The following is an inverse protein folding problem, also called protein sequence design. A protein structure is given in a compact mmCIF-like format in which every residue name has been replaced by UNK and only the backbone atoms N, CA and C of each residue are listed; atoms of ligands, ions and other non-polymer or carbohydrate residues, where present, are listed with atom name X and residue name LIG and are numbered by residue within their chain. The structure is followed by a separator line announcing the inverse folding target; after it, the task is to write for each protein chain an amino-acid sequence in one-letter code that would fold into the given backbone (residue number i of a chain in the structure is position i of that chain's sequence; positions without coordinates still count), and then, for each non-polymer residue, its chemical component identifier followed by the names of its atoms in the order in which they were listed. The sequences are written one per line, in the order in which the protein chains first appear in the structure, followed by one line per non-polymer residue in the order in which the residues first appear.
data_IF_951032483478
#
_entry.id   IF_951032483478
#
_cell.length_a   1.000
_cell.length_b   1.000
_cell.length_c   1.000
_cell.angle_alpha   90.00
_cell.angle_beta   90.00
_cell.angle_gamma   90.00
#
_symmetry.space_group_name_H-M   'P 1'
#
loop_
_entity.id
_entity.type
_entity.pdbx_description
1 polymer ?
#
# COMPACT_ATOMS: atom_id res chain seq x y z
N UNK A 1 -21.93 31.39 43.96
CA UNK A 1 -20.55 30.89 43.34
C UNK A 1 -19.56 31.97 42.86
N UNK A 2 -18.54 32.14 43.49
CA UNK A 2 -17.45 32.93 42.96
C UNK A 2 -16.61 32.45 41.29
N UNK A 3 -17.26 33.35 40.52
CA UNK A 3 -16.79 33.45 38.94
C UNK A 3 -15.05 33.19 39.03
N UNK A 4 -14.67 31.71 39.56
CA UNK A 4 -13.47 31.57 39.41
C UNK A 4 -13.21 30.80 37.90
N UNK A 5 -13.17 32.07 36.74
CA UNK A 5 -12.38 32.23 35.61
C UNK A 5 -11.18 32.50 35.42
N UNK A 6 -10.30 31.72 35.02
CA UNK A 6 -9.00 32.38 34.69
C UNK A 6 -8.67 33.28 33.75
N UNK A 7 -8.12 34.47 33.55
CA UNK A 7 -7.94 35.05 32.75
C UNK A 7 -7.83 34.52 31.46
N UNK A 8 -6.78 33.61 31.51
CA UNK A 8 -6.23 33.27 29.61
C UNK A 8 -6.83 31.39 29.85
N UNK A 9 -7.53 31.15 28.36
CA UNK A 9 -7.56 29.77 28.43
C UNK A 9 -6.79 29.31 28.11
N UNK A 10 -6.93 28.23 29.39
CA UNK A 10 -5.62 27.11 29.08
C UNK A 10 -5.93 25.85 28.61
N UNK A 11 -6.06 25.14 27.13
CA UNK A 11 -6.71 24.21 26.74
C UNK A 11 -6.28 22.84 27.46
N UNK A 12 -5.11 22.79 27.95
CA UNK A 12 -4.64 21.75 28.20
C UNK A 12 -5.56 21.44 29.61
N UNK A 13 -5.87 22.30 30.78
CA UNK A 13 -6.91 21.31 32.16
C UNK A 13 -8.16 21.27 31.10
N UNK A 14 -8.58 21.99 29.80
CA UNK A 14 -9.97 22.08 29.49
C UNK A 14 -9.90 20.39 28.65
N UNK A 15 -8.99 20.29 27.44
CA UNK A 15 -8.55 18.57 27.43
C UNK A 15 -8.40 17.63 28.41
N UNK A 16 -7.87 17.59 29.75
CA UNK A 16 -7.40 16.94 30.21
C UNK A 16 -8.15 16.08 30.62
N UNK A 17 -8.67 14.73 30.54
CA UNK A 17 -9.44 13.29 31.22
C UNK A 17 -11.14 13.12 29.96
N UNK A 18 -10.85 14.65 29.31
CA UNK A 18 -12.52 14.61 28.84
C UNK A 18 -12.39 13.43 27.87
N UNK A 19 -11.86 13.37 27.00
CA UNK A 19 -11.67 11.85 26.22
C UNK A 19 -12.19 10.92 27.01
N UNK A 20 -11.20 10.77 27.29
CA UNK A 20 -11.78 9.48 27.76
C UNK A 20 -13.16 9.19 28.93
N UNK A 21 -13.76 10.10 29.92
CA UNK A 21 -15.22 10.45 29.94
C UNK A 21 -16.08 10.07 28.91
N UNK A 22 -15.61 10.79 27.38
CA UNK A 22 -16.65 10.48 26.50
C UNK A 22 -16.97 9.12 26.28
N UNK A 23 -15.45 8.28 25.85
CA UNK A 23 -15.23 7.17 26.30
C UNK A 23 -16.13 5.80 26.60
N UNK A 24 -15.98 6.40 28.20
CA UNK A 24 -16.85 5.92 29.07
C UNK A 24 -17.89 6.10 29.11
N UNK A 25 -18.46 7.00 28.65
CA UNK A 25 -20.15 7.44 28.85
C UNK A 25 -20.39 6.55 27.50
N UNK A 26 -19.57 6.13 26.27
CA UNK A 26 -20.19 5.83 25.23
C UNK A 26 -21.16 6.53 24.25
N UNK A 27 -20.74 8.25 24.56
CA UNK A 27 -21.23 9.16 23.49
C UNK A 27 -21.07 9.02 22.36
N UNK A 28 -19.83 8.31 21.79
CA UNK A 28 -19.59 8.04 20.48
C UNK A 28 -20.19 6.80 19.60
N UNK A 29 -20.98 6.00 20.78
CA UNK A 29 -21.05 4.85 20.46
C UNK A 29 -22.50 4.47 19.20
N UNK A 30 -22.42 3.81 18.67
CA UNK A 30 -23.53 3.75 17.53
C UNK A 30 -24.45 2.55 17.75
N UNK A 31 -25.57 2.52 17.28
CA UNK A 31 -26.43 1.70 17.41
C UNK A 31 -28.46 1.60 17.61
N UNK A 32 -28.43 3.22 17.61
CA UNK A 32 -29.83 3.71 17.71
C UNK A 32 -30.63 3.13 16.88
N UNK A 33 -31.56 2.07 16.50
CA UNK A 33 -32.11 2.05 15.93
C UNK A 33 -33.66 2.57 15.46
N UNK A 34 -33.85 3.61 16.51
CA UNK A 34 -35.09 4.51 15.90
C UNK A 34 -34.72 5.76 15.41
N UNK A 35 -32.96 5.77 14.73
CA UNK A 35 -32.82 7.25 14.28
C UNK A 35 -32.10 6.51 12.92
N UNK A 36 -32.21 7.48 11.93
CA UNK A 36 -31.36 7.19 10.57
C UNK A 36 -29.81 7.17 10.53
N UNK A 37 -29.75 5.68 9.93
CA UNK A 37 -28.12 5.69 10.47
C UNK A 37 -26.97 6.31 9.41
N UNK A 38 -26.26 7.19 9.62
CA UNK A 38 -25.02 7.54 8.98
C UNK A 38 -23.73 7.33 9.01
N UNK A 39 -22.79 6.58 8.39
CA UNK A 39 -21.60 6.05 8.86
C UNK A 39 -20.48 6.35 7.94
N UNK A 40 -19.48 7.08 8.61
CA UNK A 40 -18.27 7.03 8.03
C UNK A 40 -17.37 6.15 8.66
N UNK A 41 -16.40 5.72 7.68
CA UNK A 41 -15.19 4.73 7.85
C UNK A 41 -13.74 5.58 7.78
N UNK A 42 -13.07 5.70 9.29
CA UNK A 42 -12.05 6.39 8.90
C UNK A 42 -10.93 5.47 7.98
N UNK A 43 -10.31 6.10 6.79
CA UNK A 43 -9.61 5.35 6.37
C UNK A 43 -7.81 4.82 7.30
N UNK A 44 -8.28 3.70 6.84
CA UNK A 44 -7.22 2.85 8.20
C UNK A 44 -5.73 3.23 7.67
N UNK A 45 -4.70 3.88 8.93
CA UNK A 45 -3.75 4.45 8.76
C UNK A 45 -2.97 2.76 8.72
N UNK A 46 -2.13 2.92 8.47
CA UNK A 46 -0.79 1.60 8.31
C UNK A 46 -0.28 1.66 9.79
N UNK A 47 -0.22 0.48 10.33
CA UNK A 47 0.96 0.06 11.22
C UNK A 47 2.33 0.32 11.19
N UNK A 48 2.98 1.19 10.41
CA UNK A 48 4.19 1.51 10.15
C UNK A 48 4.81 2.82 10.80
N UNK A 49 3.99 3.54 11.81
CA UNK A 49 4.86 4.44 12.25
C UNK A 49 3.56 5.29 12.57
N UNK A 50 3.78 6.87 13.52
CA UNK A 50 3.33 7.45 13.91
C UNK A 50 2.29 8.39 12.85
N UNK A 51 1.15 8.95 13.28
CA UNK A 51 0.18 9.46 12.54
C UNK A 51 1.14 11.32 12.57
N UNK A 52 1.17 10.88 11.30
CA UNK A 52 1.16 12.86 10.65
C UNK A 52 0.75 13.83 10.51
N UNK A 53 0.74 15.16 10.31
CA UNK A 53 -0.38 15.91 10.11
C UNK A 53 -1.33 15.86 8.95
N UNK A 54 -1.44 14.94 7.86
CA UNK A 54 -1.70 14.95 7.15
C UNK A 54 -3.18 13.56 7.62
N UNK A 55 -2.63 12.78 8.62
CA UNK A 55 -3.99 12.32 8.94
C UNK A 55 -4.54 13.08 10.40
N UNK A 56 -4.08 13.94 10.70
CA UNK A 56 -4.89 14.76 11.58
C UNK A 56 -5.76 16.13 11.03
N UNK A 57 -5.65 16.47 9.63
CA UNK A 57 -6.09 16.50 8.68
C UNK A 57 -7.43 16.13 7.83
N UNK A 58 -7.01 14.97 7.67
CA UNK A 58 -8.36 13.72 6.99
C UNK A 58 -9.30 13.92 8.19
N UNK A 59 -8.81 13.24 9.05
CA UNK A 59 -9.84 12.72 10.73
C UNK A 59 -10.41 13.88 11.03
N UNK A 60 -9.76 15.11 10.59
CA UNK A 60 -10.74 16.52 11.60
C UNK A 60 -12.16 16.20 10.43
N UNK A 61 -11.74 16.60 9.10
CA UNK A 61 -13.03 17.09 8.49
C UNK A 61 -13.46 15.68 8.64
N UNK A 62 -13.61 14.57 8.60
CA UNK A 62 -14.48 13.32 9.07
C UNK A 62 -15.10 13.46 10.52
N UNK A 63 -14.34 14.04 11.46
CA UNK A 63 -14.90 14.20 12.78
C UNK A 63 -15.97 15.06 12.83
N UNK A 64 -15.42 16.21 12.07
CA UNK A 64 -16.70 17.40 11.80
C UNK A 64 -18.05 17.09 11.41
N UNK A 65 -17.71 16.49 10.75
CA UNK A 65 -19.30 15.73 9.84
C UNK A 65 -19.90 14.64 10.69
N UNK A 66 -19.21 13.95 11.22
CA UNK A 66 -19.86 12.77 12.12
C UNK A 66 -20.41 13.79 13.62
N UNK A 67 -19.96 14.68 14.06
CA UNK A 67 -20.10 15.40 15.34
C UNK A 67 -21.49 15.81 14.80
N UNK A 68 -21.34 17.03 13.45
CA UNK A 68 -22.34 17.74 13.02
C UNK A 68 -23.74 16.54 12.34
N UNK A 69 -23.21 15.47 12.43
CA UNK A 69 -24.63 14.41 11.55
C UNK A 69 -25.26 13.64 13.16
N UNK A 70 -24.39 13.64 14.02
CA UNK A 70 -24.88 12.92 15.28
C UNK A 70 -26.19 14.11 16.04
N UNK A 71 -25.41 15.38 16.14
CA UNK A 71 -26.17 16.07 16.10
C UNK A 71 -27.27 16.65 15.33
N UNK A 72 -27.59 16.41 14.54
CA UNK A 72 -29.21 16.17 13.38
C UNK A 72 -29.65 15.34 13.72
N UNK A 73 -29.40 14.33 14.55
CA UNK A 73 -30.57 13.14 15.37
C UNK A 73 -30.12 11.70 14.67
N UNK A 74 -29.18 11.83 13.22
CA UNK A 74 -28.30 10.35 13.44
C UNK A 74 -27.66 9.51 13.97
N UNK A 75 -27.94 7.95 14.16
CA UNK A 75 -27.36 6.86 14.44
C UNK A 75 -26.05 7.01 13.80
N UNK A 76 -25.12 8.03 14.05
CA UNK A 76 -23.99 8.26 13.70
C UNK A 76 -22.52 7.30 13.99
N UNK A 77 -22.10 6.36 13.14
CA UNK A 77 -20.95 5.38 13.23
C UNK A 77 -19.26 5.67 12.72
N UNK A 78 -18.76 6.60 13.70
CA UNK A 78 -17.91 6.66 12.78
C UNK A 78 -16.61 5.77 13.32
N UNK A 79 -16.12 4.66 12.25
CA UNK A 79 -15.68 3.56 12.70
C UNK A 79 -14.11 3.51 12.51
N UNK A 80 -13.91 3.36 13.49
CA UNK A 80 -12.21 3.09 13.63
C UNK A 80 -11.29 1.83 13.10
N UNK A 81 -10.43 2.30 12.34
CA UNK A 81 -9.43 0.53 12.07
C UNK A 81 -8.52 1.11 11.77
N UNK A 82 -7.44 0.22 11.51
CA UNK A 82 -6.11 0.24 11.73
C UNK A 82 -5.76 -0.77 10.05
N UNK A 83 -5.02 -0.90 9.20
CA UNK A 83 -4.51 -1.30 8.05
C UNK A 83 -3.07 -2.05 8.34
N UNK A 84 -2.62 -3.06 8.33
CA UNK A 84 -1.63 -3.92 8.29
C UNK A 84 -0.55 -3.71 7.24
N UNK A 85 -0.67 -3.14 6.46
CA UNK A 85 0.19 -2.87 5.18
C UNK A 85 1.18 -3.41 4.44
N UNK A 86 0.62 -4.67 4.56
CA UNK A 86 1.37 -5.80 4.06
C UNK A 86 3.33 -5.21 4.07
N UNK A 87 3.40 -5.17 3.04
CA UNK A 87 5.15 -4.93 2.43
C UNK A 87 5.40 -3.86 3.20
N UNK A 88 4.97 -2.73 3.57
CA UNK A 88 5.34 -1.44 4.52
C UNK A 88 5.73 -1.61 5.74
N UNK A 89 4.61 -2.56 6.37
CA UNK A 89 4.86 -3.09 7.99
C UNK A 89 5.85 -4.29 7.83
N UNK A 90 6.01 -5.06 6.65
CA UNK A 90 7.71 -6.04 6.52
C UNK A 90 8.56 -5.37 6.36
N UNK A 91 8.74 -4.30 5.68
CA UNK A 91 9.99 -3.38 5.78
C UNK A 91 10.26 -2.78 7.23
N UNK A 92 9.25 -2.67 7.85
CA UNK A 92 9.81 -1.93 8.81
C UNK A 92 10.18 -2.64 10.02
N UNK A 93 9.15 -3.85 10.42
CA UNK A 93 9.78 -4.89 11.31
C UNK A 93 10.95 -5.67 10.79
N UNK A 94 11.62 -5.72 9.50
CA UNK A 94 12.90 -5.81 9.18
C UNK A 94 14.09 -5.08 9.26
N UNK A 95 13.90 -3.76 9.89
CA UNK A 95 14.64 -2.84 9.46
C UNK A 95 15.26 -3.09 10.98
N UNK A 96 13.84 -2.99 12.25
CA UNK A 96 14.16 -2.89 13.59
C UNK A 96 14.63 -4.11 14.02
N UNK A 97 14.74 -5.28 13.23
CA UNK A 97 15.21 -6.82 13.75
C UNK A 97 17.07 -6.65 12.93
N UNK A 98 17.07 -5.70 11.90
CA UNK A 98 18.57 -5.26 11.61
C UNK A 98 19.03 -4.67 12.68
N UNK A 99 18.50 -3.70 13.03
CA UNK A 99 18.76 -2.50 14.14
C UNK A 99 19.37 -3.72 15.53
N UNK A 100 18.13 -4.30 15.76
CA UNK A 100 18.85 -5.84 16.75
C UNK A 100 19.85 -6.59 16.56
N UNK A 101 20.27 -6.78 15.32
CA UNK A 101 21.29 -7.67 14.63
C UNK A 101 21.04 -8.77 14.05
N UNK A 102 19.72 -9.32 14.12
CA UNK A 102 18.78 -10.45 13.30
C UNK A 102 18.41 -9.96 12.55
N UNK A 103 18.64 -11.25 11.57
CA UNK A 103 18.22 -11.37 10.30
C UNK A 103 16.82 -12.04 9.94
N UNK A 104 15.19 -11.65 9.61
CA UNK A 104 14.06 -12.47 9.43
C UNK A 104 14.32 -13.77 8.45
N UNK A 105 15.33 -14.16 8.24
CA UNK A 105 15.70 -15.39 7.95
C UNK A 105 16.25 -16.38 9.14
N UNK A 106 16.69 -15.42 9.38
CA UNK A 106 17.32 -16.58 10.65
C UNK A 106 16.40 -16.94 11.57
N UNK A 107 14.95 -15.87 11.99
CA UNK A 107 13.81 -16.28 12.90
C UNK A 107 13.32 -16.88 12.35
N UNK A 108 12.83 -17.50 10.92
CA UNK A 108 11.62 -18.16 10.82
C UNK A 108 9.95 -17.58 10.11
N UNK A 109 9.29 -18.26 10.02
CA UNK A 109 7.92 -17.58 9.67
C UNK A 109 7.19 -17.39 10.85
N UNK A 110 7.07 -18.00 11.83
CA UNK A 110 6.74 -18.15 13.00
C UNK A 110 6.63 -16.79 14.02
N UNK A 111 8.10 -16.90 14.16
CA UNK A 111 8.59 -15.91 15.39
C UNK A 111 8.59 -14.03 14.45
N UNK A 112 9.22 -14.19 12.99
CA UNK A 112 8.46 -13.37 12.56
C UNK A 112 7.20 -12.77 12.65
N UNK A 113 6.52 -13.34 12.60
CA UNK A 113 4.66 -13.34 12.47
C UNK A 113 4.75 -12.36 14.22
N UNK A 114 5.14 -13.20 15.21
CA UNK A 114 4.94 -12.74 16.44
C UNK A 114 5.40 -11.34 16.75
N UNK A 115 7.20 -11.26 16.40
CA UNK A 115 7.27 -9.85 16.08
C UNK A 115 6.54 -9.12 15.34
N UNK A 116 5.95 -9.00 14.32
CA UNK A 116 4.65 -8.41 13.11
C UNK A 116 3.93 -7.81 14.33
N UNK A 117 3.13 -8.62 15.14
CA UNK A 117 2.14 -8.54 15.99
C UNK A 117 2.31 -8.08 17.10
N UNK A 118 3.36 -7.88 17.97
CA UNK A 118 4.07 -7.31 18.83
C UNK A 118 4.36 -5.59 18.42
N UNK A 119 4.52 -5.85 17.21
CA UNK A 119 5.01 -3.98 16.27
C UNK A 119 3.19 -3.78 16.15
N UNK A 120 2.43 -4.09 16.31
CA UNK A 120 1.17 -3.79 15.67
C UNK A 120 0.15 -3.27 16.97
N UNK A 121 0.87 -3.99 17.89
CA UNK A 121 0.32 -3.92 19.50
C UNK A 121 1.02 -2.38 19.56
N UNK A 122 2.13 -2.27 19.33
CA UNK A 122 2.61 -0.87 19.63
C UNK A 122 2.11 0.15 19.46
N UNK A 123 2.32 0.31 17.21
CA UNK A 123 1.88 0.94 16.80
C UNK A 123 0.41 1.10 17.73
N UNK A 124 -0.85 0.54 17.58
CA UNK A 124 -1.93 0.55 17.72
C UNK A 124 -2.75 1.60 18.56
N UNK A 125 -1.84 1.25 19.82
CA UNK A 125 -1.39 2.09 21.05
C UNK A 125 -1.44 3.45 21.11
N UNK A 126 -0.09 3.63 20.17
CA UNK A 126 0.19 5.32 19.79
C UNK A 126 -0.66 5.87 19.03
N UNK A 127 -1.49 5.22 17.88
CA UNK A 127 -2.63 5.72 16.92
C UNK A 127 -4.04 6.07 18.02
N UNK A 128 -4.28 4.99 18.43
CA UNK A 128 -5.24 5.41 19.65
C UNK A 128 -5.03 6.42 20.57
N UNK A 129 -3.86 6.78 20.96
CA UNK A 129 -3.39 7.81 21.79
C UNK A 129 -3.50 9.29 20.98
N UNK A 130 -2.80 8.84 19.72
CA UNK A 130 -3.29 10.55 18.64
C UNK A 130 -4.62 10.63 18.20
N UNK A 131 -5.19 9.71 18.00
CA UNK A 131 -6.85 9.76 18.05
C UNK A 131 -7.48 10.56 19.28
N UNK A 132 -7.33 9.69 20.43
CA UNK A 132 -7.51 10.32 21.36
C UNK A 132 -7.52 12.01 21.51
N UNK A 133 -6.04 12.34 21.69
CA UNK A 133 -5.66 13.37 21.57
C UNK A 133 -5.60 14.72 20.75
N UNK A 134 -6.67 14.38 19.67
CA UNK A 134 -7.38 14.93 18.48
C UNK A 134 -8.61 15.31 19.07
N UNK A 135 -8.91 14.19 19.62
CA UNK A 135 -10.52 14.39 20.10
C UNK A 135 -11.80 13.53 18.91
N UNK A 136 -11.22 12.96 18.42
CA UNK A 136 -11.77 11.94 17.71
C UNK A 136 -13.43 11.17 17.41
N UNK A 137 -14.21 11.52 17.54
CA UNK A 137 -15.61 10.58 18.11
C UNK A 137 -15.92 9.55 17.16
N UNK A 138 -14.64 8.35 17.85
CA UNK A 138 -14.35 7.25 16.87
C UNK A 138 -15.35 6.43 18.12
N UNK A 139 -16.19 5.61 17.65
CA UNK A 139 -16.63 3.94 17.70
C UNK A 139 -15.88 3.12 17.98
N UNK A 140 -15.28 2.93 19.27
CA UNK A 140 -14.04 1.88 19.92
C UNK A 140 -14.60 0.36 19.91
N UNK A 141 -16.14 0.28 20.73
CA UNK A 141 -16.33 -0.80 20.73
C UNK A 141 -17.02 -1.84 19.32
N UNK A 142 -16.23 -0.81 17.99
CA UNK A 142 -16.54 -1.52 16.77
C UNK A 142 -14.85 -1.74 15.74
N UNK A 143 -14.16 -0.92 16.57
CA UNK A 143 -12.52 -0.96 16.14
C UNK A 143 -12.15 -2.49 15.21
N UNK A 144 -11.63 -1.94 13.92
CA UNK A 144 -10.93 -2.95 13.51
C UNK A 144 -9.75 -3.07 12.83
N UNK A 145 -9.32 -4.34 12.58
CA UNK A 145 -8.00 -4.20 11.66
C UNK A 145 -8.10 -5.32 10.61
N UNK A 146 -7.25 -5.42 9.55
CA UNK A 146 -7.39 -5.78 8.25
C UNK A 146 -7.07 -6.85 7.95
N UNK A 147 -6.20 -7.28 9.59
CA UNK A 147 -5.94 -8.99 9.43
C UNK A 147 -6.51 -9.54 10.74
N UNK A 148 -7.63 -9.04 11.53
CA UNK A 148 -8.72 -9.76 12.11
C UNK A 148 -9.15 -10.50 11.51
N UNK A 149 -9.88 -11.45 12.18
CA UNK A 149 -10.76 -12.56 11.86
C UNK A 149 -12.02 -12.10 10.91
N UNK A 150 -12.64 -11.06 11.38
CA UNK A 150 -13.54 -10.91 10.48
C UNK A 150 -13.61 -10.33 9.02
N UNK A 151 -12.06 -9.48 8.36
CA UNK A 151 -11.59 -9.29 7.83
C UNK A 151 -11.32 -10.37 7.03
N UNK A 152 -10.44 -10.96 7.46
CA UNK A 152 -9.99 -12.40 7.15
C UNK A 152 -11.15 -13.15 6.33
N UNK A 153 -11.96 -13.51 6.57
CA UNK A 153 -13.28 -13.97 6.45
C UNK A 153 -14.04 -13.36 5.28
N UNK A 154 -14.35 -12.00 5.55
CA UNK A 154 -15.06 -11.24 4.28
C UNK A 154 -13.59 -11.09 3.08
N UNK A 155 -12.36 -11.01 3.18
CA UNK A 155 -11.47 -11.39 1.75
C UNK A 155 -11.53 -12.27 1.47
N UNK A 156 -11.21 -13.84 2.01
CA UNK A 156 -11.77 -15.14 1.83
C UNK A 156 -12.53 -15.16 0.88
N UNK A 157 -13.76 -14.90 1.62
CA UNK A 157 -15.62 -14.79 0.92
C UNK A 157 -15.40 -14.29 -0.52
N UNK A 158 -14.68 -12.65 -0.73
CA UNK A 158 -14.54 -12.00 -1.92
C UNK A 158 -13.73 -12.71 -2.97
N UNK A 159 -12.51 -13.18 -2.26
CA UNK A 159 -11.78 -13.91 -3.42
C UNK A 159 -12.56 -15.42 -4.05
N UNK A 160 -13.35 -16.04 -2.87
CA UNK A 160 -13.57 -17.29 -3.61
C UNK A 160 -14.76 -17.00 -4.48
N UNK A 161 -15.58 -15.93 -4.71
CA UNK A 161 -16.49 -15.62 -4.71
C UNK A 161 -15.68 -14.64 -6.70
N UNK A 162 -15.32 -14.49 -6.66
CA UNK A 162 -14.39 -13.90 -7.67
C UNK A 162 -13.82 -15.36 -8.52
N UNK A 163 -13.21 -15.82 -7.89
CA UNK A 163 -12.67 -16.90 -8.32
C UNK A 163 -13.75 -17.78 -9.26
N UNK A 164 -15.15 -17.98 -8.21
CA UNK A 164 -16.07 -19.05 -8.95
C UNK A 164 -16.63 -18.23 -10.26
N UNK A 165 -16.94 -16.82 -9.96
CA UNK A 165 -17.31 -15.85 -11.27
C UNK A 165 -16.18 -15.49 -12.32
N UNK A 166 -14.94 -16.36 -12.29
CA UNK A 166 -14.07 -16.41 -13.08
C UNK A 166 -13.16 -15.28 -13.34
N UNK A 167 -13.29 -14.45 -12.71
CA UNK A 167 -12.45 -12.80 -12.60
C UNK A 167 -11.15 -12.71 -11.99
N UNK A 168 -10.92 -13.95 -10.83
CA UNK A 168 -9.93 -14.09 -10.89
C UNK A 168 -9.19 -15.69 -11.42
N UNK A 169 -7.87 -15.85 -11.77
CA UNK A 169 -7.19 -16.78 -12.38
C UNK A 169 -5.41 -16.94 -12.19
N UNK A 170 -5.20 -17.95 -12.43
CA UNK A 170 -3.59 -17.69 -12.10
C UNK A 170 -3.38 -18.84 -14.03
N UNK A 171 -2.10 -18.03 -14.24
CA UNK A 171 -1.65 -18.10 -15.31
C UNK A 171 -0.18 -17.43 -15.21
N UNK A 172 0.85 -17.53 -16.10
CA UNK A 172 2.20 -17.02 -16.41
C UNK A 172 1.78 -15.54 -17.34
N UNK A 173 2.12 -14.41 -16.46
CA UNK A 173 2.19 -13.60 -16.93
C UNK A 173 3.15 -12.45 -16.95
N UNK A 174 4.31 -11.61 -17.45
CA UNK A 174 5.03 -10.75 -16.93
C UNK A 174 4.33 -9.62 -16.13
N UNK A 175 5.00 -9.53 -14.94
CA UNK A 175 5.19 -9.06 -13.49
C UNK A 175 6.29 -8.22 -13.27
N UNK A 176 5.86 -7.10 -12.47
CA UNK A 176 7.22 -6.30 -12.09
C UNK A 176 7.55 -6.84 -10.42
N UNK A 177 8.98 -7.22 -10.19
CA UNK A 177 9.88 -7.86 -9.26
C UNK A 177 10.51 -7.20 -8.52
N UNK A 178 10.25 -7.03 -7.23
CA UNK A 178 11.28 -6.62 -6.38
C UNK A 178 12.27 -7.35 -5.90
N UNK A 179 13.97 -7.16 -6.27
CA UNK A 179 14.70 -8.23 -5.98
C UNK A 179 15.10 -8.19 -4.74
N UNK A 180 14.73 -7.02 -3.19
CA UNK A 180 15.15 -6.75 -2.64
C UNK A 180 14.24 -7.54 -1.93
N UNK A 181 13.01 -7.36 -1.92
CA UNK A 181 11.59 -7.70 -1.18
C UNK A 181 11.08 -8.90 -1.70
N UNK A 182 11.79 -9.71 -2.53
CA UNK A 182 11.45 -11.28 -3.13
C UNK A 182 10.36 -10.71 -3.40
N UNK A 183 9.58 -10.14 -3.93
CA UNK A 183 7.91 -10.01 -4.09
C UNK A 183 7.42 -9.56 -5.56
N UNK A 184 6.59 -10.39 -5.88
CA UNK A 184 5.80 -9.34 -6.84
C UNK A 184 5.44 -8.19 -6.57
N UNK A 185 5.44 -6.67 -7.45
CA UNK A 185 4.66 -6.02 -7.39
C UNK A 185 3.71 -5.23 -8.46
N UNK A 186 2.30 -4.49 -8.19
CA UNK A 186 1.31 -4.14 -9.06
C UNK A 186 1.91 -2.93 -9.64
N UNK A 187 1.17 -2.96 -10.90
CA UNK A 187 2.09 -1.21 -11.17
C UNK A 187 1.55 -0.33 -10.55
N UNK A 188 0.62 -0.21 -9.69
CA UNK A 188 0.60 1.06 -8.93
C UNK A 188 1.55 1.51 -7.79
N UNK A 189 2.37 0.15 -6.97
CA UNK A 189 3.06 0.19 -6.36
C UNK A 189 4.99 0.80 -7.09
N UNK A 190 4.78 0.63 -8.27
CA UNK A 190 5.94 0.93 -9.61
C UNK A 190 6.10 2.84 -9.52
N UNK A 191 6.92 3.40 -9.05
CA UNK A 191 7.25 4.39 -9.16
C UNK A 191 8.23 4.61 -10.40
N UNK A 192 7.96 5.37 -11.23
CA UNK A 192 8.78 6.31 -12.56
C UNK A 192 9.80 7.07 -12.21
N UNK A 193 10.82 6.93 -12.45
CA UNK A 193 11.52 8.45 -12.07
C UNK A 193 12.61 8.05 -14.01
N UNK A 194 13.28 9.17 -13.93
CA UNK A 194 14.05 9.29 -14.82
C UNK A 194 15.38 9.42 -14.43
N UNK A 195 16.26 8.08 -14.84
CA UNK A 195 17.71 8.00 -14.18
C UNK A 195 18.24 8.23 -15.36
N UNK A 196 19.85 9.04 -15.44
CA UNK A 196 20.83 8.71 -16.26
C UNK A 196 21.67 7.82 -16.57
N UNK A 197 21.32 7.40 -18.29
CA UNK A 197 21.60 6.20 -18.28
C UNK A 197 22.30 6.27 -19.94
N UNK A 198 22.56 5.14 -20.38
CA UNK A 198 23.59 4.89 -21.51
C UNK A 198 22.80 4.20 -22.31
N UNK A 199 22.37 4.83 -23.67
CA UNK A 199 22.09 3.85 -24.56
C UNK A 199 23.43 3.23 -26.06
N UNK A 200 22.98 1.96 -25.81
CA UNK A 200 24.08 1.33 -26.05
C UNK A 200 23.33 0.94 -27.76
N UNK A 201 24.19 0.84 -28.84
CA UNK A 201 24.07 0.54 -30.26
C UNK A 201 25.11 -0.61 -30.82
N UNK A 202 24.36 -1.75 -31.44
CA UNK A 202 24.50 -3.05 -31.87
C UNK A 202 24.79 -3.11 -33.20
N UNK A 203 25.74 -3.81 -34.09
CA UNK A 203 25.23 -4.37 -35.14
C UNK A 203 24.39 -5.18 -35.22
N UNK A 204 23.66 -5.68 -36.01
CA UNK A 204 23.03 -7.08 -36.46
C UNK A 204 23.65 -7.14 -38.08
N UNK A 205 23.48 -8.95 -38.24
CA UNK A 205 24.22 -8.99 -39.69
C UNK A 205 22.77 -9.59 -39.90
N UNK A 206 22.17 -8.78 -41.07
CA UNK A 206 21.24 -9.85 -41.72
C UNK A 206 21.69 -11.27 -42.44
N UNK A 207 21.34 -12.66 -42.30
CA UNK A 207 21.98 -13.95 -42.50
C UNK A 207 21.67 -14.27 -43.96
N UNK A 208 20.83 -13.67 -44.77
CA UNK A 208 20.46 -13.71 -46.20
C UNK A 208 21.41 -13.07 -47.17
N UNK A 209 21.25 -11.54 -46.48
CA UNK A 209 22.39 -10.41 -47.40
C UNK A 209 23.45 -10.44 -47.04
N UNK A 210 24.04 -10.81 -45.86
CA UNK A 210 24.88 -9.92 -45.13
C UNK A 210 24.92 -8.65 -44.87
N UNK A 211 23.68 -7.78 -44.99
CA UNK A 211 23.56 -6.69 -44.62
C UNK A 211 22.99 -6.44 -43.20
N UNK A 212 24.31 -5.28 -43.02
CA UNK A 212 24.51 -5.00 -41.62
C UNK A 212 23.32 -3.66 -41.25
N UNK A 213 22.94 -3.85 -39.97
CA UNK A 213 21.58 -2.24 -39.13
C UNK A 213 22.00 -2.87 -37.62
N UNK A 214 21.05 -1.21 -37.58
CA UNK A 214 21.90 -1.06 -35.79
C UNK A 214 20.21 -1.14 -34.81
N UNK A 215 20.53 -1.91 -33.83
CA UNK A 215 19.53 -1.92 -32.75
C UNK A 215 20.34 -0.91 -31.68
N UNK A 216 19.42 -0.43 -31.35
CA UNK A 216 19.56 0.21 -30.23
C UNK A 216 18.81 -0.33 -28.98
N UNK A 217 19.49 0.14 -27.26
CA UNK A 217 18.88 -0.82 -26.22
C UNK A 217 19.65 0.01 -25.04
N UNK A 218 19.23 -0.26 -23.99
CA UNK A 218 19.59 0.97 -22.81
C UNK A 218 20.09 -0.21 -21.81
N UNK A 219 19.39 -1.74 -22.32
CA UNK A 219 19.76 -3.06 -21.72
C UNK A 219 21.00 -4.03 -22.42
N UNK A 220 21.87 -4.15 -22.45
CA UNK A 220 22.87 -4.87 -23.15
C UNK A 220 22.89 -6.41 -22.69
N UNK A 221 22.39 -6.36 -21.76
CA UNK A 221 22.47 -7.89 -21.29
C UNK A 221 21.05 -8.59 -21.32
N UNK A 222 19.62 -7.93 -21.86
CA UNK A 222 18.82 -8.92 -22.16
C UNK A 222 19.24 -9.57 -23.54
N UNK A 223 20.05 -9.01 -24.26
CA UNK A 223 20.37 -9.34 -25.58
C UNK A 223 20.52 -11.20 -25.77
N UNK A 224 20.81 -11.79 -24.63
CA UNK A 224 21.05 -13.25 -24.70
C UNK A 224 20.08 -14.20 -24.56
N UNK A 225 18.84 -13.39 -24.26
CA UNK A 225 17.26 -13.65 -24.43
C UNK A 225 16.52 -12.96 -25.37
N UNK A 226 16.77 -12.50 -26.49
CA UNK A 226 16.48 -11.67 -27.42
C UNK A 226 15.89 -13.14 -28.31
N UNK A 227 14.70 -13.03 -28.71
CA UNK A 227 14.12 -13.91 -29.63
C UNK A 227 13.37 -13.53 -30.80
N UNK A 228 13.24 -11.99 -31.25
CA UNK A 228 13.16 -11.47 -32.81
C UNK A 228 13.68 -10.19 -32.72
N UNK A 229 13.94 -9.71 -33.89
CA UNK A 229 13.84 -7.94 -34.13
C UNK A 229 12.46 -7.77 -34.53
N UNK A 230 12.19 -6.38 -34.33
CA UNK A 230 11.10 -5.88 -34.26
C UNK A 230 11.13 -4.44 -35.40
N UNK A 231 10.69 -4.32 -36.78
CA UNK A 231 10.97 -3.56 -37.55
C UNK A 231 9.35 -2.92 -37.68
N UNK A 232 9.14 -1.60 -37.65
CA UNK A 232 8.27 -0.86 -38.22
C UNK A 232 7.86 -1.16 -39.29
N UNK A 233 7.00 -1.52 -40.10
CA UNK A 233 6.29 -1.89 -41.18
C UNK A 233 6.12 -0.52 -42.39
N UNK A 234 6.66 0.38 -42.25
CA UNK A 234 6.45 1.86 -42.47
C UNK A 234 8.01 2.11 -42.69
N UNK A 235 8.89 1.45 -42.02
CA UNK A 235 10.52 2.17 -41.99
C UNK A 235 10.72 1.94 -43.48
N UNK A 236 10.73 2.84 -44.47
CA UNK A 236 11.50 2.78 -45.45
C UNK A 236 12.87 2.59 -45.66
N UNK A 237 13.60 2.32 -44.72
CA UNK A 237 15.21 2.22 -44.24
C UNK A 237 15.24 0.85 -43.93
N UNK A 238 14.28 -0.02 -43.69
CA UNK A 238 14.19 -1.31 -43.28
C UNK A 238 13.45 -2.00 -43.17
N UNK A 239 11.91 -1.81 -43.86
CA UNK A 239 11.16 -2.49 -44.05
C UNK A 239 11.07 -3.77 -45.28
N UNK A 240 12.29 -3.64 -46.13
CA UNK A 240 12.89 -4.81 -46.66
C UNK A 240 13.34 -6.36 -46.36
N UNK A 241 14.11 -6.02 -44.85
CA UNK A 241 14.11 -7.05 -43.74
C UNK A 241 13.10 -7.60 -43.61
N UNK A 242 11.55 -7.54 -43.23
CA UNK A 242 10.82 -7.77 -42.72
C UNK A 242 10.50 -9.42 -43.32
N UNK A 243 10.74 -10.66 -42.31
CA UNK A 243 10.81 -11.54 -42.68
C UNK A 243 12.11 -12.60 -42.70
N UNK A 244 13.06 -11.83 -43.00
CA UNK A 244 14.65 -12.15 -42.89
C UNK A 244 15.15 -12.12 -41.40
N UNK A 245 16.49 -13.19 -41.57
CA UNK A 245 17.03 -13.54 -40.66
C UNK A 245 18.05 -12.84 -40.65
N UNK A 246 18.79 -12.53 -38.87
CA UNK A 246 19.32 -11.57 -38.03
C UNK A 246 20.48 -12.53 -37.48
N UNK A 247 21.58 -12.51 -37.25
CA UNK A 247 22.56 -13.08 -35.77
C UNK A 247 22.88 -12.01 -34.95
N UNK A 248 21.74 -12.66 -34.28
CA UNK A 248 22.87 -12.34 -32.52
C UNK A 248 24.14 -11.99 -32.07
N UNK A 249 24.57 -11.18 -31.99
CA UNK A 249 25.81 -10.24 -31.66
C UNK A 249 26.62 -10.82 -30.41
N UNK A 250 26.01 -10.80 -29.87
CA UNK A 250 25.92 -11.52 -28.29
C UNK A 250 26.51 -13.00 -28.38
N UNK A 251 25.40 -14.21 -28.91
CA UNK A 251 25.51 -15.56 -28.44
C UNK A 251 25.66 -15.95 -30.05
N UNK A 252 25.40 -15.58 -31.19
CA UNK A 252 25.70 -16.03 -32.61
C UNK A 252 24.48 -16.90 -32.83
N UNK A 253 22.99 -16.67 -32.26
CA UNK A 253 21.72 -17.47 -32.16
C UNK A 253 21.47 -16.78 -33.40
N UNK A 254 20.19 -17.04 -34.34
CA UNK A 254 19.63 -17.14 -35.54
C UNK A 254 18.40 -16.33 -34.50
N UNK A 255 17.68 -15.30 -35.45
CA UNK A 255 16.82 -14.80 -34.67
C UNK A 255 16.11 -14.59 -35.79
N UNK A 256 14.89 -14.80 -35.92
CA UNK A 256 13.32 -13.63 -36.81
C UNK A 256 13.38 -13.00 -36.74
#
# INVERSE_FOLDING_TARGET
MEKNLAQKYDHKAVEEGKYNRWIEKGYFTAGDKSKDPFTIVIPPPNVTGILHIGHAWDNTLQDIIARYKRMQGYDMLFLPGMDHAGIATQAKVDARLKSEGISRYDLGREKFLERAWEWKAEYAKTIRTQWGKLGNSLDYSRERFTMDDGFNDAVRHVFVKLYNEGLIYRGWRIINWDPEARTALSNIEVYYQDDPGKMYHFKYVVKETGEEFVVATTRPETMFGDVCVVVNPSDEKLNHLIGKHTTNPANGQELP
#
